data_IF_923642940562
#
_entry.id   IF_923642940562
#
_cell.length_a   1.000
_cell.length_b   1.000
_cell.length_c   1.000
_cell.angle_alpha   90.00
_cell.angle_beta   90.00
_cell.angle_gamma   90.00
#
_symmetry.space_group_name_H-M   'P 1'
#
loop_
_entity.id
_entity.type
_entity.pdbx_description
1 polymer ?
#
# COMPACT_ATOMS: atom_id res chain seq x y z
N UNK A 1 -6.29 16.66 3.79
CA UNK A 1 -6.14 15.40 3.26
C UNK A 1 -5.97 15.80 1.46
N UNK A 2 -4.93 15.41 0.84
CA UNK A 2 -4.50 15.59 -0.66
C UNK A 2 -4.23 14.26 -1.33
N UNK A 3 -4.55 14.32 -2.66
CA UNK A 3 -4.28 12.71 -3.09
C UNK A 3 -3.10 13.12 -4.14
N UNK A 4 -1.78 12.61 -3.91
CA UNK A 4 -0.51 12.56 -4.59
C UNK A 4 -0.25 11.60 -5.38
N UNK A 5 0.18 11.67 -6.17
CA UNK A 5 1.17 10.43 -7.40
C UNK A 5 2.30 10.12 -6.36
N UNK A 6 2.08 9.19 -5.56
CA UNK A 6 3.78 8.53 -5.29
C UNK A 6 4.41 7.23 -5.96
N UNK A 7 5.53 8.03 -6.44
CA UNK A 7 6.25 6.60 -7.49
C UNK A 7 6.18 5.63 -6.17
N UNK A 8 5.75 4.66 -6.52
CA UNK A 8 5.99 3.03 -5.72
C UNK A 8 7.16 2.69 -5.24
N UNK A 9 8.74 3.07 -5.60
CA UNK A 9 9.93 3.17 -5.12
C UNK A 9 9.81 4.15 -4.05
N UNK A 10 9.48 4.95 -3.60
CA UNK A 10 9.31 5.89 -2.50
C UNK A 10 8.51 5.09 -1.44
N UNK A 11 7.58 4.12 -1.26
CA UNK A 11 6.78 3.48 -0.55
C UNK A 11 7.74 2.89 0.30
N UNK A 12 7.85 2.43 1.53
CA UNK A 12 7.71 1.09 2.52
C UNK A 12 6.70 0.86 3.38
N UNK A 13 6.96 -0.62 3.82
CA UNK A 13 5.99 -1.12 4.66
C UNK A 13 6.43 -0.47 5.68
N UNK A 14 5.08 0.03 6.48
CA UNK A 14 5.10 0.85 8.01
C UNK A 14 5.57 -0.11 8.84
N UNK A 15 6.14 0.14 9.98
CA UNK A 15 6.88 -0.27 10.82
C UNK A 15 5.26 -0.89 12.04
N UNK A 16 4.55 0.22 11.86
CA UNK A 16 2.93 -0.36 12.58
C UNK A 16 1.85 -0.96 11.72
N UNK A 17 2.25 -1.51 10.81
CA UNK A 17 1.66 -2.51 9.94
C UNK A 17 1.32 -3.96 10.74
N UNK A 18 0.33 -4.06 11.37
CA UNK A 18 -0.72 -5.13 12.25
C UNK A 18 -0.47 -6.30 11.48
N UNK A 19 -1.19 -6.40 10.15
CA UNK A 19 -1.33 -7.46 9.24
C UNK A 19 0.13 -8.21 8.96
N UNK A 20 1.49 -7.50 8.56
CA UNK A 20 2.57 -8.04 8.46
C UNK A 20 3.18 -9.52 9.38
N UNK A 21 2.85 -8.93 10.46
CA UNK A 21 3.30 -10.10 11.57
C UNK A 21 3.57 -12.06 11.62
N UNK A 22 3.19 -12.08 10.05
CA UNK A 22 3.10 -13.45 9.91
C UNK A 22 3.26 -13.78 8.18
N UNK A 23 2.35 -15.10 7.88
CA UNK A 23 2.18 -15.31 6.66
C UNK A 23 1.82 -14.43 5.41
N UNK A 24 2.44 -13.92 4.64
CA UNK A 24 1.97 -13.05 3.47
C UNK A 24 0.76 -13.10 3.32
N UNK A 25 -0.12 -12.13 2.81
CA UNK A 25 -1.66 -12.10 3.00
C UNK A 25 -1.97 -12.42 1.58
N UNK A 26 -3.27 -13.48 1.20
CA UNK A 26 -3.88 -14.00 -0.14
C UNK A 26 -4.43 -12.65 -0.64
N UNK A 27 -3.65 -12.68 -2.04
CA UNK A 27 -3.68 -11.31 -2.57
C UNK A 27 -5.08 -11.74 -3.98
N UNK A 28 -5.29 -13.16 -3.81
CA UNK A 28 -5.79 -13.66 -4.94
C UNK A 28 -7.50 -12.72 -5.44
N UNK A 29 -7.99 -12.57 -4.30
CA UNK A 29 -8.87 -11.46 -4.30
C UNK A 29 -9.14 -10.17 -4.68
N UNK A 30 -7.91 -9.09 -4.81
CA UNK A 30 -7.56 -7.81 -5.38
C UNK A 30 -7.09 -7.66 -6.57
N UNK A 31 -6.53 -9.03 -7.00
CA UNK A 31 -5.63 -9.09 -8.29
C UNK A 31 -6.34 -8.56 -9.97
N UNK A 32 -7.48 -9.41 -9.32
CA UNK A 32 -8.68 -9.53 -10.76
C UNK A 32 -9.21 -7.45 -10.75
N UNK A 33 -9.74 -7.01 -9.62
CA UNK A 33 -10.17 -5.83 -9.81
C UNK A 33 -8.86 -4.76 -9.49
N UNK A 34 -8.19 -4.91 -9.37
CA UNK A 34 -6.43 -4.03 -9.70
C UNK A 34 -6.20 -3.97 -11.27
N UNK A 35 -6.11 -5.09 -11.61
CA UNK A 35 -5.79 -5.13 -13.10
C UNK A 35 -7.09 -4.37 -14.30
N UNK A 36 -7.99 -4.30 -13.87
CA UNK A 36 -9.44 -4.46 -14.27
C UNK A 36 -9.96 -3.05 -14.27
N UNK A 37 -9.02 -2.12 -13.49
CA UNK A 37 -9.82 -1.23 -13.03
C UNK A 37 -8.59 0.12 -12.12
N UNK A 38 -7.65 -0.40 -11.43
CA UNK A 38 -6.48 -0.04 -11.11
C UNK A 38 -6.49 0.32 -9.47
N UNK A 39 -6.01 0.96 -8.75
CA UNK A 39 -6.21 1.11 -7.26
C UNK A 39 -7.39 2.14 -7.09
N UNK A 40 -8.94 1.69 -6.41
CA UNK A 40 -9.88 2.36 -6.46
C UNK A 40 -9.91 3.15 -5.19
N UNK A 41 -9.12 2.78 -4.12
CA UNK A 41 -8.99 3.53 -2.50
C UNK A 41 -7.42 4.04 -2.39
N UNK A 42 -7.24 4.95 -1.98
CA UNK A 42 -5.90 5.70 -2.25
C UNK A 42 -5.04 4.78 -1.26
N UNK A 43 -4.03 4.98 -0.96
CA UNK A 43 -2.76 4.77 0.06
C UNK A 43 -2.89 5.86 0.96
N UNK A 44 -2.92 5.29 2.64
CA UNK A 44 -2.93 6.18 3.39
C UNK A 44 -1.55 6.10 3.81
N UNK A 45 -0.51 7.13 3.84
CA UNK A 45 1.01 7.34 3.81
C UNK A 45 1.19 8.23 4.95
N UNK A 46 1.92 7.68 5.08
CA UNK A 46 2.70 8.78 6.42
C UNK A 46 4.39 9.27 5.73
N UNK A 47 4.61 10.12 6.17
CA UNK A 47 6.42 11.01 6.22
C UNK A 47 7.51 10.01 7.01
N UNK A 48 8.31 9.09 6.10
CA UNK A 48 9.27 8.47 6.52
C UNK A 48 10.41 8.80 7.55
N UNK A 49 9.88 8.76 8.95
CA UNK A 49 10.86 9.43 9.63
C UNK A 49 12.47 9.39 9.39
N UNK A 50 12.82 7.90 9.24
CA UNK A 50 14.47 7.06 8.83
C UNK A 50 15.16 8.17 7.68
N UNK A 51 15.79 8.65 8.51
CA UNK A 51 16.99 9.31 7.77
C UNK A 51 18.21 8.31 7.70
#
# INVERSE_FOLDING_TARGET
>A
MELKHIDIARLSVSAANMRARGKAPDLGNILPSVRARGVLVPLIVRPNDRR
#
